data_IF_004887670786
#
_entry.id   IF_004887670786
#
_cell.length_a   1.000
_cell.length_b   1.000
_cell.length_c   1.000
_cell.angle_alpha   90.00
_cell.angle_beta   90.00
_cell.angle_gamma   90.00
#
_symmetry.space_group_name_H-M   'P 1'
#
loop_
_entity.id
_entity.type
_entity.pdbx_description
1 polymer ?
#
# COMPACT_ATOMS: atom_id res chain seq x y z
N UNK A 1 13.52 23.55 -54.10
CA UNK A 1 14.14 23.09 -52.25
C UNK A 1 12.82 23.44 -51.70
N UNK A 2 12.41 22.09 -51.46
CA UNK A 2 10.90 21.59 -50.41
C UNK A 2 11.84 21.53 -49.18
N UNK A 3 11.58 22.46 -48.26
CA UNK A 3 11.71 22.26 -46.81
C UNK A 3 10.73 21.32 -46.38
N UNK A 4 10.81 20.02 -45.81
CA UNK A 4 10.16 18.92 -45.15
C UNK A 4 10.52 19.50 -43.90
N UNK A 5 9.27 19.47 -42.93
CA UNK A 5 9.71 19.97 -41.75
C UNK A 5 9.71 18.38 -41.05
N UNK A 6 10.19 18.10 -40.06
CA UNK A 6 10.44 17.04 -39.49
C UNK A 6 9.79 16.39 -38.41
N UNK A 7 8.80 17.02 -38.22
CA UNK A 7 7.83 16.77 -37.43
C UNK A 7 5.95 16.30 -37.80
N UNK A 8 5.90 15.53 -38.56
CA UNK A 8 4.32 15.19 -39.11
C UNK A 8 3.41 14.72 -38.25
N UNK A 9 3.90 14.80 -36.78
CA UNK A 9 3.10 14.05 -35.93
C UNK A 9 3.49 15.41 -35.14
N UNK A 10 1.55 16.05 -35.10
CA UNK A 10 1.12 16.88 -34.42
C UNK A 10 1.08 16.69 -32.85
N UNK A 11 0.86 17.45 -31.96
CA UNK A 11 1.16 17.11 -30.29
C UNK A 11 0.24 15.72 -30.04
N UNK A 12 1.09 14.62 -30.07
CA UNK A 12 0.18 13.46 -29.73
C UNK A 12 -0.69 13.59 -28.46
N UNK A 13 -2.36 13.55 -28.73
CA UNK A 13 -3.27 13.60 -27.17
C UNK A 13 -2.55 12.59 -26.21
N UNK A 14 -2.67 13.30 -25.46
CA UNK A 14 -1.98 12.70 -23.92
C UNK A 14 -3.13 11.90 -23.42
N UNK A 15 -2.44 10.68 -22.75
CA UNK A 15 -3.55 9.19 -22.68
C UNK A 15 -4.49 9.73 -21.32
N UNK A 16 -5.81 9.82 -21.73
CA UNK A 16 -6.50 9.72 -20.94
C UNK A 16 -6.88 8.31 -20.27
N UNK A 17 -7.16 8.67 -18.97
CA UNK A 17 -7.25 7.42 -17.84
C UNK A 17 -8.62 7.33 -17.35
N UNK A 18 -9.35 6.41 -17.81
CA UNK A 18 -11.24 6.47 -17.33
C UNK A 18 -10.61 5.90 -15.28
N UNK A 19 -11.78 5.96 -14.57
CA UNK A 19 -11.50 6.05 -13.13
C UNK A 19 -11.21 4.27 -12.59
N UNK A 20 -11.67 3.48 -13.36
CA UNK A 20 -11.19 1.96 -13.25
C UNK A 20 -9.92 1.84 -13.65
N UNK A 21 -9.29 2.65 -14.77
CA UNK A 21 -7.86 2.11 -15.16
C UNK A 21 -6.87 2.75 -14.40
N UNK A 22 -7.15 3.90 -13.68
CA UNK A 22 -6.20 4.52 -12.56
C UNK A 22 -6.27 3.55 -11.09
N UNK A 23 -7.30 2.72 -10.64
CA UNK A 23 -7.48 2.08 -9.71
C UNK A 23 -6.91 1.03 -9.98
N UNK A 24 -6.75 0.20 -11.21
CA UNK A 24 -6.33 -1.01 -11.48
C UNK A 24 -4.87 -0.94 -11.45
N UNK A 25 -4.28 0.23 -12.65
CA UNK A 25 -2.81 0.72 -12.32
C UNK A 25 -2.44 1.25 -10.90
N UNK A 26 -2.79 1.81 -9.94
CA UNK A 26 -2.80 1.79 -8.53
C UNK A 26 -2.45 0.23 -7.77
N UNK A 27 -3.76 -0.73 -8.18
CA UNK A 27 -3.30 -2.10 -7.84
C UNK A 27 -2.55 -2.38 -7.74
N UNK A 28 -1.95 -2.97 -9.55
CA UNK A 28 -0.86 -3.40 -10.04
C UNK A 28 0.13 -3.18 -9.86
N UNK A 29 0.41 -1.68 -9.88
CA UNK A 29 1.74 -1.12 -8.93
C UNK A 29 2.19 -1.60 -7.49
N UNK A 30 0.98 -1.62 -6.79
CA UNK A 30 1.08 -2.09 -5.26
C UNK A 30 1.74 -3.41 -5.16
N UNK A 31 0.94 -4.32 -6.32
CA UNK A 31 1.40 -5.01 -6.31
C UNK A 31 2.68 -5.89 -6.87
N UNK A 32 2.97 -5.33 -7.73
CA UNK A 32 4.21 -5.11 -8.17
C UNK A 32 5.67 -5.02 -7.33
N UNK A 33 5.22 -3.71 -6.32
CA UNK A 33 6.01 -3.41 -5.52
C UNK A 33 6.35 -4.66 -4.31
N UNK A 34 5.26 -5.43 -4.26
CA UNK A 34 5.57 -6.77 -2.91
C UNK A 34 7.10 -7.85 -3.97
N UNK A 35 6.90 -7.91 -4.67
CA UNK A 35 8.16 -8.25 -5.56
C UNK A 35 9.30 -7.96 -5.75
N UNK A 36 8.97 -6.32 -5.44
CA UNK A 36 10.47 -5.46 -5.97
C UNK A 36 10.88 -5.23 -7.40
N UNK A 37 9.69 -5.21 -8.07
CA UNK A 37 9.41 -5.18 -9.97
C UNK A 37 8.28 -3.70 -9.70
N UNK A 38 8.26 -2.66 -8.78
CA UNK A 38 7.04 -1.35 -8.93
C UNK A 38 7.62 -0.30 -9.94
N UNK A 39 9.40 -0.42 -9.89
CA UNK A 39 10.34 0.07 -10.78
C UNK A 39 10.10 -0.61 -12.50
N UNK A 40 9.96 -1.56 -12.68
CA UNK A 40 9.81 -2.08 -14.29
C UNK A 40 8.27 -2.05 -14.64
N UNK A 41 7.28 -2.24 -13.59
CA UNK A 41 5.79 -1.67 -13.84
C UNK A 41 5.53 -0.48 -14.28
N UNK A 42 6.28 0.92 -13.84
CA UNK A 42 6.41 1.99 -13.98
C UNK A 42 6.46 2.69 -15.69
N UNK A 43 7.71 1.30 -15.39
CA UNK A 43 8.32 1.31 -17.39
C UNK A 43 7.34 1.01 -18.43
N UNK A 44 7.32 -0.25 -17.93
CA UNK A 44 6.45 -0.84 -18.71
C UNK A 44 5.10 -0.06 -19.45
N UNK A 45 4.35 0.73 -18.46
CA UNK A 45 3.30 1.21 -18.60
C UNK A 45 3.39 3.07 -18.81
N UNK A 46 4.71 3.39 -19.08
CA UNK A 46 4.97 4.67 -19.18
C UNK A 46 4.48 5.75 -18.15
N UNK A 47 4.56 5.15 -17.03
CA UNK A 47 3.42 5.93 -15.77
C UNK A 47 5.01 6.16 -14.80
N UNK A 48 4.68 7.63 -14.32
CA UNK A 48 5.18 7.94 -13.29
C UNK A 48 5.34 7.83 -12.02
N UNK A 49 6.09 8.09 -11.18
CA UNK A 49 5.55 7.65 -9.49
C UNK A 49 4.20 8.54 -8.93
N UNK A 50 4.82 9.86 -9.09
CA UNK A 50 3.84 10.75 -9.11
C UNK A 50 2.51 10.72 -9.17
N UNK A 51 1.97 10.26 -10.47
CA UNK A 51 0.77 10.09 -11.11
C UNK A 51 0.40 8.76 -10.48
N UNK A 52 0.74 7.81 -10.17
CA UNK A 52 0.49 6.90 -9.34
C UNK A 52 0.30 7.08 -7.47
N UNK A 53 1.02 8.08 -7.14
CA UNK A 53 0.99 8.38 -6.23
C UNK A 53 -0.63 9.52 -5.98
N UNK A 54 -0.73 10.12 -6.62
CA UNK A 54 -1.96 11.07 -6.73
C UNK A 54 -3.17 10.34 -6.79
N UNK A 55 -3.03 8.90 -7.83
CA UNK A 55 -4.13 8.12 -8.01
C UNK A 55 -4.21 7.66 -6.65
N UNK A 56 -3.34 7.19 -5.77
CA UNK A 56 -3.50 6.43 -4.79
C UNK A 56 -4.28 7.39 -3.38
N UNK A 57 -4.29 8.81 -3.58
CA UNK A 57 -4.58 9.97 -3.05
C UNK A 57 -6.59 10.09 -3.69
N UNK A 58 -6.45 9.91 -4.62
CA UNK A 58 -7.42 9.77 -5.04
C UNK A 58 -8.84 8.82 -4.97
N UNK A 59 -8.18 7.62 -5.25
CA UNK A 59 -8.74 6.00 -4.13
C UNK A 59 -9.06 6.09 -2.63
N UNK A 60 -8.44 6.45 -1.78
CA UNK A 60 -7.88 7.04 -0.34
C UNK A 60 -9.23 7.88 0.01
N UNK A 61 -9.45 8.85 -0.36
CA UNK A 61 -10.44 9.91 -1.13
C UNK A 61 -12.03 9.52 -1.11
N UNK A 62 -12.01 7.96 -1.93
CA UNK A 62 -12.91 7.96 -2.53
C UNK A 62 -13.30 8.55 -4.11
N UNK A 63 -12.72 9.19 -4.83
CA UNK A 63 -12.92 10.37 -5.86
C UNK A 63 -13.20 9.71 -7.26
N UNK A 64 -12.39 7.90 -6.78
CA UNK A 64 -12.66 7.70 -8.32
C UNK A 64 -13.76 6.46 -8.33
N UNK A 65 -14.36 6.35 -7.16
CA UNK A 65 -15.93 5.66 -7.11
C UNK A 65 -16.74 6.47 -8.21
N UNK A 66 -17.41 5.68 -8.58
CA UNK A 66 -18.89 5.95 -9.28
C UNK A 66 -18.87 7.28 -10.33
N UNK A 67 -17.16 7.61 -10.61
CA UNK A 67 -17.11 8.85 -11.40
C UNK A 67 -17.22 8.00 -13.42
N UNK A 68 -17.91 8.61 -14.41
CA UNK A 68 -17.77 7.89 -15.60
C UNK A 68 -16.89 8.02 -16.15
N UNK A 69 -16.46 7.52 -17.16
CA UNK A 69 -14.95 7.71 -18.12
C UNK A 69 -15.40 8.78 -18.43
N UNK A 70 -14.15 9.60 -18.57
CA UNK A 70 -13.72 10.94 -19.11
C UNK A 70 -13.89 12.08 -18.20
N UNK A 71 -14.60 12.15 -17.02
CA UNK A 71 -15.03 12.94 -15.96
C UNK A 71 -13.92 13.47 -15.21
N UNK A 72 -13.54 14.64 -15.43
CA UNK A 72 -12.04 15.14 -14.58
C UNK A 72 -12.33 15.05 -13.15
N UNK A 73 -11.27 13.77 -12.60
CA UNK A 73 -11.69 14.61 -11.29
C UNK A 73 -10.58 15.72 -10.99
N UNK A 74 -11.35 16.18 -10.00
CA UNK A 74 -10.86 18.32 -9.39
C UNK A 74 -10.41 17.63 -8.42
N UNK A 75 -9.90 18.99 -7.55
CA UNK A 75 -9.53 18.97 -6.14
C UNK A 75 -10.54 18.25 -5.25
N UNK A 76 -9.95 17.77 -4.14
CA UNK A 76 -10.38 17.35 -3.31
C UNK A 76 -11.35 17.94 -2.91
N UNK A 77 -12.44 17.73 -1.85
CA UNK A 77 -13.86 18.04 -1.39
C UNK A 77 -12.70 18.44 0.18
N UNK A 78 -13.20 19.23 1.09
CA UNK A 78 -12.63 19.03 2.41
C UNK A 78 -12.96 17.91 2.98
N UNK A 79 -13.97 17.29 3.15
CA UNK A 79 -14.44 16.22 3.09
C UNK A 79 -13.76 14.92 2.76
N UNK A 80 -13.43 14.78 1.66
CA UNK A 80 -12.59 13.99 0.72
C UNK A 80 -11.27 13.92 1.53
N UNK A 81 -10.51 14.66 1.51
CA UNK A 81 -9.54 15.21 2.19
C UNK A 81 -9.08 14.50 3.67
N UNK A 82 -10.47 14.89 4.32
CA UNK A 82 -10.40 14.35 5.69
C UNK A 82 -10.53 13.03 6.29
N UNK A 83 -11.68 12.89 4.98
CA UNK A 83 -11.49 10.71 4.69
C UNK A 83 -10.03 10.47 4.56
N UNK A 84 -9.51 10.85 3.55
CA UNK A 84 -7.81 10.24 3.17
C UNK A 84 -7.06 10.75 4.53
N UNK A 85 -7.35 11.95 5.23
CA UNK A 85 -6.28 11.91 6.50
C UNK A 85 -6.71 10.87 7.77
N UNK A 86 -7.70 10.77 8.01
CA UNK A 86 -8.18 9.30 8.77
C UNK A 86 -8.10 8.53 8.41
N UNK A 87 -8.18 7.62 7.29
CA UNK A 87 -7.69 6.64 7.11
C UNK A 87 -6.43 6.32 6.95
N UNK A 88 -5.70 7.16 6.83
CA UNK A 88 -4.15 7.34 7.08
C UNK A 88 -3.72 6.76 8.03
N UNK A 89 -4.32 8.09 9.38
CA UNK A 89 -4.31 7.26 10.44
C UNK A 89 -4.49 6.34 11.69
N UNK A 90 -5.45 6.12 11.41
CA UNK A 90 -6.63 4.38 10.96
C UNK A 90 -5.29 3.54 10.58
N UNK A 91 -4.63 3.26 9.45
CA UNK A 91 -3.94 2.28 9.43
C UNK A 91 -2.72 2.50 9.86
N UNK A 92 -1.99 3.04 10.33
CA UNK A 92 -0.93 3.66 11.23
C UNK A 92 -1.23 3.07 12.80
N UNK A 93 -2.22 3.69 13.21
CA UNK A 93 -2.50 2.57 14.27
C UNK A 93 -2.30 1.59 14.30
N UNK A 94 -3.77 0.52 13.20
CA UNK A 94 -3.88 -0.45 13.37
C UNK A 94 -2.82 -1.02 13.02
N UNK A 95 -1.43 -0.61 12.46
CA UNK A 95 0.09 -1.27 12.17
C UNK A 95 0.77 -1.21 13.47
N UNK A 96 0.85 -0.04 14.02
CA UNK A 96 0.86 -0.35 15.88
C UNK A 96 0.54 -0.87 16.47
N UNK A 97 -0.49 -1.28 16.85
CA UNK A 97 -1.40 -2.09 17.55
C UNK A 97 -1.00 -3.55 17.24
N UNK A 98 -0.81 -4.02 15.50
CA UNK A 98 -0.58 -5.07 15.52
C UNK A 98 0.64 -6.07 15.79
N UNK A 99 1.46 -4.45 15.50
CA UNK A 99 3.27 -5.06 16.19
C UNK A 99 3.16 -4.93 17.71
N UNK A 100 2.44 -4.46 18.33
CA UNK A 100 2.30 -4.35 20.05
C UNK A 100 1.36 -5.78 20.17
N UNK A 101 0.89 -6.25 19.52
CA UNK A 101 -0.20 -7.55 19.70
C UNK A 101 0.79 -8.78 19.52
N UNK A 102 1.62 -8.86 18.53
CA UNK A 102 2.45 -9.68 17.89
C UNK A 102 3.93 -10.32 19.62
N UNK A 103 4.49 -8.90 19.56
CA UNK A 103 5.13 -8.30 20.66
C UNK A 103 4.66 -9.30 22.40
N UNK A 104 3.24 -8.54 22.29
CA UNK A 104 2.93 -9.28 23.72
C UNK A 104 2.47 -10.89 23.48
N UNK A 105 2.15 -11.67 22.14
CA UNK A 105 2.19 -13.12 22.16
C UNK A 105 3.78 -13.77 22.53
N UNK A 106 4.74 -12.83 21.26
CA UNK A 106 6.26 -13.00 21.68
C UNK A 106 6.52 -13.44 22.91
N UNK A 107 5.93 -12.37 24.68
CA UNK A 107 6.54 -12.91 25.91
C UNK A 107 5.50 -13.54 26.41
N UNK A 108 4.53 -14.02 26.34
CA UNK A 108 3.82 -14.65 26.51
C UNK A 108 4.30 -16.22 26.56
N UNK A 109 4.39 -16.71 25.36
CA UNK A 109 5.21 -17.71 24.86
C UNK A 109 6.70 -17.72 25.48
N UNK A 110 7.30 -16.65 25.47
CA UNK A 110 8.60 -17.02 26.54
C UNK A 110 8.18 -17.37 27.98
N UNK A 111 6.88 -16.73 28.16
CA UNK A 111 6.77 -16.96 29.66
C UNK A 111 6.44 -18.42 29.67
N UNK A 112 5.44 -18.52 29.14
CA UNK A 112 5.05 -20.35 29.18
C UNK A 112 6.11 -21.44 29.00
N UNK A 113 7.28 -20.94 28.06
CA UNK A 113 8.21 -21.86 28.22
C UNK A 113 9.53 -21.59 29.27
N UNK A 114 9.42 -20.71 30.13
CA UNK A 114 10.29 -20.36 31.27
C UNK A 114 9.49 -21.16 32.32
N UNK A 115 8.46 -21.84 32.48
CA UNK A 115 7.18 -22.06 33.06
C UNK A 115 7.42 -23.61 33.29
N UNK A 116 7.60 -24.33 31.92
CA UNK A 116 7.75 -25.45 31.40
C UNK A 116 9.03 -25.91 32.00
N UNK A 117 10.07 -25.24 31.66
CA UNK A 117 11.56 -25.38 32.45
C UNK A 117 11.55 -25.47 33.62
N UNK A 118 11.26 -24.31 33.91
CA UNK A 118 10.59 -24.33 35.51
C UNK A 118 10.10 -25.76 36.60
N UNK A 119 9.47 -26.25 35.65
CA UNK A 119 8.27 -27.63 36.04
C UNK A 119 9.33 -28.67 35.41
N UNK A 120 10.23 -28.41 34.93
CA UNK A 120 11.05 -29.66 34.48
C UNK A 120 12.12 -29.82 35.48
N UNK A 121 12.54 -29.01 36.03
CA UNK A 121 13.98 -28.70 37.05
C UNK A 121 13.54 -29.19 38.49
N UNK A 122 12.22 -28.36 38.66
CA UNK A 122 11.63 -29.32 40.05
C UNK A 122 11.31 -30.79 39.71
N UNK A 123 11.41 -31.33 39.34
CA UNK A 123 11.06 -32.71 38.70
C UNK A 123 12.21 -33.44 38.98
N UNK A 124 13.33 -33.54 38.05
CA UNK A 124 14.93 -33.39 38.42
C UNK A 124 15.19 -33.90 39.59
N UNK A 125 14.80 -32.96 40.66
CA UNK A 125 15.23 -32.36 42.27
C UNK A 125 14.75 -33.47 42.88
N UNK A 126 13.52 -33.47 43.02
CA UNK A 126 12.98 -34.41 43.51
C UNK A 126 12.94 -35.94 43.43
N UNK A 127 13.70 -36.32 42.10
CA UNK A 127 13.72 -37.69 41.76
C UNK A 127 14.79 -38.08 41.95
N UNK A 128 15.87 -37.24 42.25
CA UNK A 128 17.31 -37.50 42.67
C UNK A 128 17.80 -37.41 44.42
N UNK A 129 16.27 -37.20 45.08
CA UNK A 129 16.57 -37.06 46.26
C UNK A 129 15.52 -38.55 46.91
N UNK A 130 15.47 -39.56 46.47
CA UNK A 130 14.88 -40.86 46.54
C UNK A 130 16.18 -41.73 46.80
#
# INVERSE_FOLDING_TARGET
MDSAHPRADGPRRRRAFTAAEKIEHVRAYEQACQSGDGGAYLRREGLYSSLISEWRKHRDAGVLVGKKPGEKVGKLTAEQAEIARLTRELNRANKRLNTTEAALDIMGKAHALLESLSESADFDEKNNKR
#
